data_IF_094313115715
#
_entry.id   IF_094313115715
#
_cell.length_a   1.000
_cell.length_b   1.000
_cell.length_c   1.000
_cell.angle_alpha   90.00
_cell.angle_beta   90.00
_cell.angle_gamma   90.00
#
_symmetry.space_group_name_H-M   'P 1'
#
loop_
_entity.id
_entity.type
_entity.pdbx_description
1 polymer ?
#
# COMPACT_ATOMS: atom_id res chain seq x y z
N UNK A 1 -1.58 -17.95 -10.44
CA UNK A 1 -1.21 -17.69 -8.70
C UNK A 1 -2.83 -17.56 -8.41
N UNK A 2 -3.09 -17.94 -7.28
CA UNK A 2 -4.36 -17.06 -6.56
C UNK A 2 -3.94 -16.08 -5.95
N UNK A 3 -4.85 -14.93 -5.84
CA UNK A 3 -4.94 -13.99 -4.64
C UNK A 3 -3.96 -14.09 -3.73
N UNK A 4 -4.59 -15.26 -2.68
CA UNK A 4 -4.18 -15.14 -1.15
C UNK A 4 -2.66 -15.73 -2.00
N UNK A 5 -1.93 -16.69 -3.20
CA UNK A 5 -0.40 -16.04 -2.98
C UNK A 5 -0.05 -14.71 -3.07
N UNK A 6 -0.41 -13.87 -4.04
CA UNK A 6 0.12 -12.39 -3.67
C UNK A 6 -0.12 -11.67 -2.13
N UNK A 7 -0.74 -12.24 -1.64
CA UNK A 7 -1.16 -11.53 -0.74
C UNK A 7 -0.46 -12.22 0.53
N UNK A 8 -0.42 -13.10 0.36
CA UNK A 8 1.13 -13.58 1.44
C UNK A 8 2.45 -13.27 0.87
N UNK A 9 3.02 -12.97 0.11
CA UNK A 9 4.21 -12.15 -0.66
C UNK A 9 4.15 -10.93 0.09
N UNK A 10 2.84 -10.14 -0.25
CA UNK A 10 3.11 -8.83 0.37
C UNK A 10 3.30 -8.22 2.44
N UNK A 11 2.40 -9.82 2.91
CA UNK A 11 1.92 -9.87 3.84
C UNK A 11 3.48 -10.25 4.18
N UNK A 12 4.24 -11.38 4.08
CA UNK A 12 6.01 -11.51 4.27
C UNK A 12 6.12 -10.12 4.27
N UNK A 13 6.74 -9.26 3.17
CA UNK A 13 7.22 -7.96 3.56
C UNK A 13 6.24 -7.27 4.56
N UNK A 14 5.39 -6.66 4.59
CA UNK A 14 4.67 -5.97 5.56
C UNK A 14 3.98 -6.53 6.08
N UNK A 15 4.04 -7.36 6.97
CA UNK A 15 2.37 -7.97 8.03
C UNK A 15 1.27 -7.18 7.99
N UNK A 16 0.05 -7.99 8.27
CA UNK A 16 -0.94 -6.91 8.21
C UNK A 16 -1.24 -6.41 8.87
N UNK A 17 -0.93 -7.44 10.18
CA UNK A 17 -0.78 -7.29 11.77
C UNK A 17 -0.49 -6.36 12.26
N UNK A 18 0.41 -5.23 11.71
CA UNK A 18 1.05 -4.40 11.87
C UNK A 18 0.23 -3.06 12.06
N UNK A 19 -0.93 -2.98 11.04
CA UNK A 19 -1.22 -2.13 10.69
C UNK A 19 -1.85 -0.74 11.95
N UNK A 20 -2.34 0.16 12.11
CA UNK A 20 -3.61 1.28 12.48
C UNK A 20 -4.73 0.23 12.45
N UNK A 21 -4.77 0.64 13.85
CA UNK A 21 -6.47 0.90 14.55
C UNK A 21 -7.12 1.24 13.64
N UNK A 22 -6.77 2.21 12.98
CA UNK A 22 -7.85 3.10 12.06
C UNK A 22 -7.91 2.57 10.92
N UNK A 23 -6.75 1.90 10.35
CA UNK A 23 -6.09 1.85 8.87
C UNK A 23 -7.39 0.15 8.39
N UNK A 24 -7.73 0.19 6.74
CA UNK A 24 -7.75 -0.91 6.43
C UNK A 24 -6.96 -1.46 5.52
N UNK A 25 -6.20 -1.82 5.60
CA UNK A 25 -5.35 -2.61 5.20
C UNK A 25 -5.63 -3.82 4.61
N UNK A 26 -5.42 -4.46 3.72
CA UNK A 26 -5.83 -6.02 3.21
C UNK A 26 -6.16 -6.01 1.73
N UNK A 27 -7.18 -7.32 1.54
CA UNK A 27 -8.19 -7.83 0.36
C UNK A 27 -9.18 -6.91 0.80
N UNK A 28 -9.43 -5.92 -0.01
CA UNK A 28 -10.81 -5.22 -0.21
C UNK A 28 -11.86 -5.15 -1.05
N UNK A 29 -11.32 -5.76 -2.06
CA UNK A 29 -12.23 -6.55 -3.57
C UNK A 29 -11.92 -7.66 -3.95
N UNK A 30 -12.82 -8.78 -4.52
CA UNK A 30 -12.29 -9.92 -5.04
C UNK A 30 -12.44 -11.11 -3.78
N UNK A 31 -11.99 -12.15 -4.20
CA UNK A 31 -11.73 -13.68 -3.68
C UNK A 31 -10.48 -13.83 -3.71
N UNK A 32 -9.65 -14.61 -2.24
CA UNK A 32 -8.42 -14.94 -2.04
C UNK A 32 -8.30 -16.42 -3.05
N UNK A 33 -9.62 -16.50 -3.69
CA UNK A 33 -9.25 -17.98 -4.02
C UNK A 33 -9.51 -17.53 -5.90
N UNK A 34 -9.60 -16.12 -6.52
CA UNK A 34 -9.54 -15.60 -7.97
C UNK A 34 -7.91 -15.77 -8.00
N UNK A 35 -7.79 -16.52 -9.42
CA UNK A 35 -7.02 -16.48 -10.22
C UNK A 35 -6.54 -15.61 -10.85
N UNK A 36 -4.87 -15.12 -10.66
CA UNK A 36 -4.48 -14.09 -10.95
C UNK A 36 -3.17 -14.55 -11.89
N UNK A 37 -2.85 -13.55 -13.20
CA UNK A 37 -2.11 -13.59 -14.24
C UNK A 37 -1.23 -12.22 -14.07
N UNK A 38 -1.77 -11.31 -13.82
CA UNK A 38 -0.87 -9.89 -13.81
C UNK A 38 -1.50 -9.07 -12.46
N UNK A 39 -0.50 -8.40 -12.25
CA UNK A 39 -0.97 -7.59 -10.78
C UNK A 39 -0.73 -6.13 -11.22
N UNK A 40 -1.06 -5.24 -11.17
CA UNK A 40 -0.94 -3.49 -11.35
C UNK A 40 -0.23 -2.97 -9.98
N UNK A 41 0.65 -2.33 -10.11
CA UNK A 41 1.02 -1.83 -8.42
C UNK A 41 0.29 -0.28 -8.84
N UNK A 42 -0.37 0.22 -7.85
CA UNK A 42 0.01 1.90 -7.61
C UNK A 42 -0.08 2.34 -6.31
N UNK A 43 0.04 3.90 -6.45
CA UNK A 43 -0.34 4.64 -4.90
C UNK A 43 -1.95 4.33 -4.46
N UNK A 44 -2.71 4.67 -5.31
CA UNK A 44 -4.20 5.05 -5.25
C UNK A 44 -5.24 4.37 -6.26
N UNK A 45 -6.45 3.59 -5.27
CA UNK A 45 -7.03 2.67 -6.70
C UNK A 45 -7.85 3.45 -7.05
N UNK A 46 -7.78 4.46 -8.24
CA UNK A 46 -8.49 5.21 -9.03
C UNK A 46 -9.31 4.79 -9.84
N UNK A 47 -10.42 5.55 -10.58
CA UNK A 47 -10.88 4.69 -11.69
C UNK A 47 -10.23 4.65 -12.55
N UNK A 48 -9.12 5.10 -13.00
CA UNK A 48 -8.54 5.39 -14.19
C UNK A 48 -7.11 3.89 -13.78
N UNK A 49 -6.85 4.14 -12.89
CA UNK A 49 -5.98 3.02 -12.55
C UNK A 49 -6.57 1.59 -12.40
N UNK A 50 -8.09 1.18 -12.25
CA UNK A 50 -8.90 0.29 -12.55
C UNK A 50 -9.02 0.28 -14.48
N UNK A 51 -8.73 1.19 -15.09
CA UNK A 51 -9.46 1.08 -16.50
C UNK A 51 -8.35 0.65 -17.13
N UNK A 52 -6.80 1.23 -16.43
CA UNK A 52 -5.28 0.87 -16.81
C UNK A 52 -5.33 -0.77 -16.83
N UNK A 53 -5.57 -1.05 -15.38
CA UNK A 53 -5.16 -2.80 -15.12
C UNK A 53 -6.41 -3.50 -16.24
N UNK A 54 -7.42 -3.00 -16.54
CA UNK A 54 -8.42 -3.65 -17.36
C UNK A 54 -7.45 -4.12 -18.54
N UNK A 55 -7.24 -2.28 -19.56
CA UNK A 55 -6.36 -2.37 -20.58
C UNK A 55 -4.89 -3.44 -20.53
N UNK A 56 -4.16 -3.39 -19.60
CA UNK A 56 -3.11 -4.02 -18.75
C UNK A 56 -3.39 -5.46 -19.12
N UNK A 57 -4.70 -6.31 -18.85
CA UNK A 57 -4.69 -7.27 -18.59
C UNK A 57 -4.68 -7.69 -17.35
N UNK A 58 -4.73 -7.01 -16.38
CA UNK A 58 -4.60 -7.49 -14.95
C UNK A 58 -5.48 -8.27 -14.41
N UNK A 59 -5.47 -9.03 -13.54
CA UNK A 59 -6.82 -9.07 -12.54
C UNK A 59 -6.69 -8.98 -11.26
N UNK A 60 -5.39 -8.24 -10.71
CA UNK A 60 -5.15 -7.75 -9.44
C UNK A 60 -4.49 -6.38 -9.32
N UNK A 61 -5.23 -5.35 -8.49
CA UNK A 61 -4.50 -4.05 -8.44
C UNK A 61 -4.13 -4.40 -6.44
N UNK A 62 -2.73 -3.87 -6.26
CA UNK A 62 -2.07 -3.81 -5.19
C UNK A 62 -1.52 -2.16 -5.39
N UNK A 63 -2.41 -1.79 -4.01
CA UNK A 63 -2.15 0.20 -3.85
C UNK A 63 -1.42 -0.03 -2.60
N UNK A 64 -0.67 1.63 -2.30
CA UNK A 64 -0.56 1.78 -0.48
C UNK A 64 -1.50 1.94 0.03
N UNK A 65 -2.13 3.31 -0.78
CA UNK A 65 -3.63 3.27 0.38
C UNK A 65 -4.98 2.27 -0.16
N UNK A 66 -6.05 1.97 0.90
CA UNK A 66 -6.84 1.22 0.80
C UNK A 66 -7.78 2.22 -0.08
N UNK A 67 -8.65 1.35 -0.72
CA UNK A 67 -9.89 1.81 -2.01
C UNK A 67 -10.74 2.38 -1.08
N UNK A 68 -10.95 1.53 -0.25
CA UNK A 68 -12.46 1.33 0.89
C UNK A 68 -11.16 1.80 2.58
N UNK A 69 -11.29 3.25 2.51
CA UNK A 69 -10.96 3.76 3.78
C UNK A 69 -11.57 3.60 4.97
N UNK A 70 -12.95 3.75 5.14
CA UNK A 70 -14.12 3.77 6.18
C UNK A 70 -15.45 3.06 5.32
N UNK A 71 -16.14 2.87 6.41
CA UNK A 71 -17.36 2.56 6.44
C UNK A 71 -18.34 2.86 5.12
N UNK A 72 -18.85 2.27 3.35
CA UNK A 72 -19.76 3.26 2.77
C UNK A 72 -21.26 2.85 3.11
N UNK A 73 -21.85 3.90 3.22
CA UNK A 73 -23.48 3.79 3.08
C UNK A 73 -24.46 3.65 1.83
N UNK A 74 -23.14 3.63 0.34
CA UNK A 74 -23.72 3.74 -0.85
C UNK A 74 -22.53 3.44 -1.65
N UNK A 75 -22.58 2.45 -2.94
CA UNK A 75 -21.68 2.70 -4.00
C UNK A 75 -22.62 3.35 -5.26
N UNK A 76 -21.77 4.09 -5.67
CA UNK A 76 -22.39 4.74 -6.57
C UNK A 76 -21.60 5.72 -7.59
N UNK A 77 -21.53 6.23 -8.70
CA UNK A 77 -20.84 6.17 -10.49
C UNK A 77 -20.48 7.58 -9.61
N UNK A 78 -20.98 8.65 -9.11
CA UNK A 78 -20.94 9.82 -8.78
C UNK A 78 -19.94 10.06 -7.70
N UNK A 79 -19.32 9.11 -6.39
CA UNK A 79 -18.20 8.96 -6.05
C UNK A 79 -17.31 8.42 -6.94
N UNK A 80 -15.78 8.80 -6.71
CA UNK A 80 -15.01 8.73 -6.88
C UNK A 80 -14.49 7.08 -6.33
N UNK A 81 -14.91 6.47 -5.23
CA UNK A 81 -14.59 5.65 -4.28
C UNK A 81 -15.71 4.52 -5.33
N UNK A 82 -16.67 5.01 -4.99
CA UNK A 82 -18.32 4.05 -5.59
C UNK A 82 -17.71 3.46 -7.05
N UNK A 83 -16.97 4.85 -8.30
CA UNK A 83 -17.14 4.29 -9.37
C UNK A 83 -15.93 3.40 -9.60
N UNK A 84 -14.64 3.52 -8.70
CA UNK A 84 -13.41 2.20 -8.64
C UNK A 84 -14.16 1.23 -8.59
N UNK A 85 -14.92 0.77 -7.44
CA UNK A 85 -15.39 -0.25 -7.05
C UNK A 85 -16.36 -0.74 -8.45
N UNK A 86 -16.89 0.00 -8.18
CA UNK A 86 -18.11 -0.25 -9.87
C UNK A 86 -17.06 -1.08 -10.94
N UNK A 87 -16.16 -0.05 -11.10
CA UNK A 87 -15.39 -0.95 -11.94
C UNK A 87 -14.56 -2.12 -12.23
N UNK A 88 -14.03 -2.16 -11.19
CA UNK A 88 -12.84 -2.76 -10.27
C UNK A 88 -13.71 -4.57 -10.41
N UNK A 89 -15.36 -4.20 -9.52
CA UNK A 89 -15.84 -6.01 -9.46
C UNK A 89 -16.32 -6.09 -10.89
N UNK A 90 -16.65 -5.02 -11.56
CA UNK A 90 -17.20 -5.78 -12.99
C UNK A 90 -16.05 -6.23 -14.08
N UNK A 91 -15.06 -5.35 -13.67
CA UNK A 91 -14.18 -6.24 -14.75
C UNK A 91 -13.42 -7.64 -14.30
N UNK A 92 -14.20 -7.84 -12.87
CA UNK A 92 -13.15 -8.85 -11.83
C UNK A 92 -11.95 -8.90 -11.67
N UNK A 93 -11.22 -7.38 -11.19
CA UNK A 93 -10.45 -6.96 -10.67
C UNK A 93 -10.34 -7.08 -9.16
N UNK A 94 -9.51 -7.77 -8.20
CA UNK A 94 -9.41 -7.99 -7.17
C UNK A 94 -8.35 -7.22 -6.57
N UNK A 95 -8.27 -6.33 -5.18
CA UNK A 95 -8.21 -5.17 -5.00
C UNK A 95 -7.42 -5.26 -3.35
N UNK A 96 -6.34 -4.81 -3.59
CA UNK A 96 -5.87 -5.57 -2.27
C UNK A 96 -4.58 -3.78 -1.61
N UNK A 97 -4.95 -3.50 -0.58
CA UNK A 97 -4.01 -2.46 0.02
C UNK A 97 -3.00 -2.87 1.06
N UNK A 98 -1.60 -1.86 1.02
CA UNK A 98 -0.82 -2.15 1.93
C UNK A 98 -0.43 -0.67 2.49
N UNK A 99 -0.87 -0.19 2.97
CA UNK A 99 -0.72 1.18 3.96
C UNK A 99 0.51 0.96 5.02
N UNK A 100 -0.29 1.52 6.08
CA UNK A 100 0.39 1.73 7.16
C UNK A 100 1.46 -0.15 7.83
N UNK A 101 1.01 -1.00 7.04
CA UNK A 101 2.02 -1.64 7.43
C UNK A 101 3.19 -1.79 6.49
N UNK A 102 3.37 -1.14 5.10
CA UNK A 102 4.44 -0.98 4.82
C UNK A 102 5.24 0.36 5.12
N UNK A 103 4.69 1.13 5.73
CA UNK A 103 5.21 2.46 6.51
C UNK A 103 5.77 2.02 7.66
N UNK A 104 5.98 0.78 8.13
CA UNK A 104 5.81 0.56 9.59
C UNK A 104 7.25 -0.64 9.49
N UNK A 105 7.43 -0.73 8.48
CA UNK A 105 8.78 -1.54 8.43
C UNK A 105 9.89 -1.17 7.50
N UNK A 106 11.04 -0.94 8.34
CA UNK A 106 12.53 -0.03 7.39
C UNK A 106 12.26 -0.59 5.92
N UNK A 107 12.45 -1.71 5.93
CA UNK A 107 12.15 -1.96 4.26
C UNK A 107 11.57 -1.04 3.18
N UNK A 108 10.40 -0.79 3.90
CA UNK A 108 9.22 0.01 3.48
C UNK A 108 9.44 1.37 3.22
N UNK A 109 8.06 2.07 2.75
CA UNK A 109 7.62 3.66 2.21
C UNK A 109 9.15 4.65 3.20
N UNK A 110 8.64 4.85 4.88
CA UNK A 110 9.66 5.61 5.19
C UNK A 110 11.17 5.35 5.27
N UNK A 111 11.89 3.78 5.07
CA UNK A 111 13.07 3.65 4.82
C UNK A 111 13.39 3.65 4.02
N UNK A 112 12.62 3.23 2.83
CA UNK A 112 13.36 3.92 1.45
C UNK A 112 13.24 4.79 0.82
N UNK A 113 12.37 5.94 1.66
CA UNK A 113 12.49 7.74 1.58
C UNK A 113 13.80 8.19 2.49
N UNK A 114 13.45 7.52 3.43
CA UNK A 114 15.39 7.74 4.55
C UNK A 114 16.44 7.59 3.78
N UNK A 115 16.52 6.40 3.03
CA UNK A 115 17.61 5.78 2.30
C UNK A 115 18.04 6.48 0.91
N UNK A 116 16.90 7.10 0.17
CA UNK A 116 16.92 8.23 -1.13
C UNK A 116 17.47 9.20 -0.06
N UNK A 117 16.97 9.75 0.60
CA UNK A 117 17.69 11.41 1.24
C UNK A 117 18.88 11.10 1.68
N UNK A 118 19.67 9.39 1.42
CA UNK A 118 21.40 9.90 1.79
C UNK A 118 21.47 9.88 3.14
N UNK A 119 20.16 9.83 4.33
CA UNK A 119 20.83 9.40 5.89
C UNK A 119 21.07 7.68 6.05
N UNK A 120 22.36 8.04 7.17
CA UNK A 120 23.31 6.98 7.72
C UNK A 120 22.50 6.46 9.16
N UNK A 121 22.46 5.10 9.41
CA UNK A 121 22.04 5.06 10.66
C UNK A 121 21.22 4.88 11.26
N UNK A 122 19.65 4.95 9.85
CA UNK A 122 18.35 4.73 9.58
C UNK A 122 17.98 4.05 10.68
N UNK A 123 17.06 4.38 11.45
CA UNK A 123 15.97 3.66 11.97
C UNK A 123 15.05 3.89 12.55
N UNK A 124 14.08 3.27 12.96
CA UNK A 124 12.43 3.55 13.26
C UNK A 124 12.20 5.06 14.26
N UNK A 125 11.33 5.90 13.62
CA UNK A 125 11.58 6.94 14.55
C UNK A 125 10.48 6.90 15.59
N UNK A 126 9.04 6.56 15.58
CA UNK A 126 7.95 5.73 16.96
C UNK A 126 8.14 4.32 16.58
N UNK A 127 9.19 3.93 17.72
CA UNK A 127 9.05 2.44 17.60
C UNK A 127 7.88 1.63 18.41
N UNK A 128 7.77 0.37 17.46
CA UNK A 128 6.64 -0.26 18.55
C UNK A 128 7.08 -1.96 18.93
N UNK A 129 6.63 -2.47 20.00
CA UNK A 129 6.79 -3.44 20.25
C UNK A 129 8.27 -3.82 21.03
N UNK A 130 8.93 -4.73 20.07
CA UNK A 130 10.51 -4.82 20.19
C UNK A 130 11.30 -3.72 19.59
N UNK A 131 10.74 -2.88 18.46
CA UNK A 131 11.61 -1.81 18.35
C UNK A 131 11.89 -1.46 16.69
N UNK A 132 11.26 -3.83 16.30
CA UNK A 132 11.68 -3.35 14.42
C UNK A 132 10.69 -3.13 13.89
N UNK A 133 9.36 -3.05 14.36
CA UNK A 133 8.29 -1.90 13.60
C UNK A 133 7.85 -0.77 14.43
N UNK A 134 7.65 0.09 13.44
CA UNK A 134 6.73 1.39 14.03
C UNK A 134 6.79 2.15 12.89
N UNK A 135 6.10 3.63 13.23
CA UNK A 135 5.93 4.63 12.00
C UNK A 135 7.12 5.70 12.28
N UNK A 136 7.73 6.17 11.22
CA UNK A 136 8.63 6.82 10.44
C UNK A 136 9.81 6.13 10.44
N UNK A 137 10.95 7.56 9.86
CA UNK A 137 12.06 6.87 9.48
C UNK A 137 12.98 8.01 10.03
N UNK A 138 13.97 7.70 10.88
CA UNK A 138 15.27 8.49 11.63
C UNK A 138 16.58 8.44 10.80
N UNK A 139 17.44 9.28 10.74
CA UNK A 139 18.82 8.98 10.51
C UNK A 139 19.59 10.11 10.71
N UNK A 140 20.71 10.43 9.95
CA UNK A 140 21.78 11.28 10.14
C UNK A 140 22.57 11.53 8.89
N UNK A 141 22.49 12.33 8.33
CA UNK A 141 23.47 12.78 7.20
C UNK A 141 24.97 12.67 7.91
N UNK A 142 25.84 11.97 7.56
CA UNK A 142 27.14 11.76 7.72
C UNK A 142 28.18 13.26 7.64
N UNK A 143 27.72 14.20 7.26
CA UNK A 143 28.16 15.63 7.08
C UNK A 143 26.76 16.58 7.06
N UNK A 144 27.13 17.80 8.09
CA UNK A 144 26.10 18.45 8.39
C UNK A 144 25.89 19.08 6.87
N UNK A 145 24.37 19.07 6.64
CA UNK A 145 23.83 20.19 5.27
C UNK A 145 23.36 21.64 6.10
N UNK A 146 23.08 22.28 5.36
CA UNK A 146 22.06 23.42 5.09
C UNK A 146 20.64 23.35 4.91
N UNK A 147 19.75 23.61 5.25
CA UNK A 147 18.60 23.26 4.68
C UNK A 147 18.06 23.53 3.59
N UNK A 148 18.74 24.30 2.90
CA UNK A 148 18.46 24.72 1.00
C UNK A 148 19.37 23.75 0.58
N UNK A 149 20.37 23.33 0.99
CA UNK A 149 20.96 21.80 0.44
C UNK A 149 20.29 20.75 0.85
N UNK A 150 19.55 20.17 1.07
CA UNK A 150 18.48 19.23 1.96
C UNK A 150 17.26 19.13 1.32
N UNK A 151 16.70 20.17 0.26
CA UNK A 151 15.43 20.34 0.03
C UNK A 151 15.60 20.05 -1.92
#
# INVERSE_FOLDING_TARGET
MRARDIVAAVEEFAPLGLQEKWDNSGLCVGSPDQEVHGVLLGLDCTPALVDEAVAAGADMIVTHHPLIFGSLKSVRPEDPVGLALIKAIRAGIAVYASHTPSDKVLAGVSGAMARRLGLADIRILEPEGDGETGLGAVGVWREPLSADAAL
#
